data_IF_368424786080
#
_entry.id   IF_368424786080
#
_cell.length_a   1.000
_cell.length_b   1.000
_cell.length_c   1.000
_cell.angle_alpha   90.00
_cell.angle_beta   90.00
_cell.angle_gamma   90.00
#
_symmetry.space_group_name_H-M   'P 1'
#
loop_
_entity.id
_entity.type
_entity.pdbx_description
1 polymer ?
#
# COMPACT_ATOMS: atom_id res chain seq x y z
N UNK A 1 33.29 -25.04 -16.90
CA UNK A 1 32.25 -23.82 -16.11
C UNK A 1 31.68 -22.87 -17.09
N UNK A 2 30.90 -22.81 -16.22
CA UNK A 2 29.63 -21.79 -17.49
C UNK A 2 29.79 -20.69 -16.84
N UNK A 3 30.23 -19.34 -17.54
CA UNK A 3 30.52 -18.15 -16.70
C UNK A 3 28.53 -17.38 -16.50
N UNK A 4 28.52 -17.41 -15.18
CA UNK A 4 27.01 -16.90 -14.79
C UNK A 4 27.33 -15.78 -15.68
N UNK A 5 26.74 -14.84 -16.51
CA UNK A 5 26.58 -13.95 -17.32
C UNK A 5 25.74 -12.74 -16.38
N UNK A 6 26.00 -12.10 -15.25
CA UNK A 6 25.34 -10.67 -15.06
C UNK A 6 24.56 -9.85 -15.85
N UNK A 7 23.69 -10.18 -15.21
CA UNK A 7 22.51 -9.00 -16.21
C UNK A 7 22.80 -7.48 -15.93
N UNK A 8 22.57 -6.22 -16.57
CA UNK A 8 23.34 -5.48 -16.83
C UNK A 8 22.68 -4.79 -15.37
N UNK A 9 23.92 -4.25 -14.79
CA UNK A 9 24.14 -4.01 -12.90
C UNK A 9 22.89 -2.65 -12.93
N UNK A 10 21.69 -2.90 -12.91
CA UNK A 10 20.54 -1.85 -12.45
C UNK A 10 20.91 -1.08 -11.68
N UNK A 11 21.55 -0.18 -11.36
CA UNK A 11 22.27 1.46 -10.19
C UNK A 11 21.33 1.40 -9.72
N UNK A 12 20.26 0.85 -8.37
CA UNK A 12 19.07 0.99 -7.66
C UNK A 12 19.80 1.99 -7.18
N UNK A 13 19.36 3.32 -6.67
CA UNK A 13 19.76 4.24 -5.72
C UNK A 13 18.11 3.65 -4.34
N UNK A 14 18.37 3.49 -3.20
CA UNK A 14 17.41 3.16 -2.58
C UNK A 14 17.55 4.10 -1.05
N UNK A 15 16.07 4.91 -0.85
CA UNK A 15 16.33 5.60 0.44
C UNK A 15 15.42 5.58 1.63
N UNK A 16 15.53 4.92 2.87
CA UNK A 16 14.76 4.32 4.07
C UNK A 16 14.05 5.85 4.98
N UNK A 17 13.05 6.12 4.87
CA UNK A 17 12.02 7.14 6.20
C UNK A 17 11.73 5.66 6.74
N UNK A 18 11.60 5.71 8.09
CA UNK A 18 11.49 5.70 9.39
C UNK A 18 10.50 6.49 10.02
N UNK A 19 9.13 6.16 10.91
CA UNK A 19 8.06 6.80 11.78
C UNK A 19 7.12 7.16 10.88
N UNK A 20 6.67 8.92 11.69
CA UNK A 20 5.99 9.58 11.20
C UNK A 20 6.21 10.26 9.97
N UNK A 21 5.55 10.79 9.03
CA UNK A 21 6.18 11.93 7.98
C UNK A 21 6.61 13.05 8.48
N UNK A 22 7.48 13.58 7.45
CA UNK A 22 8.25 14.85 7.84
C UNK A 22 8.70 15.80 6.67
N UNK A 23 9.41 16.67 6.80
CA UNK A 23 9.68 17.74 5.66
C UNK A 23 10.63 16.57 5.15
N UNK A 24 11.46 16.18 5.19
CA UNK A 24 12.31 15.41 4.70
C UNK A 24 11.95 14.31 3.51
N UNK A 25 11.39 13.33 4.22
CA UNK A 25 10.32 12.48 2.99
C UNK A 25 9.39 13.31 2.05
N UNK A 26 9.11 14.53 2.84
CA UNK A 26 7.76 15.03 1.83
C UNK A 26 8.76 15.62 0.39
N UNK A 27 10.04 16.18 0.87
CA UNK A 27 11.25 16.40 -0.09
C UNK A 27 11.42 15.20 -1.30
N UNK A 28 10.97 13.63 -0.70
CA UNK A 28 10.92 12.84 -1.94
C UNK A 28 9.67 12.79 -2.62
N UNK A 29 9.32 13.14 -3.74
CA UNK A 29 7.96 13.17 -4.61
C UNK A 29 6.81 11.98 -4.40
N UNK A 30 8.07 10.31 -4.36
CA UNK A 30 6.92 8.99 -4.12
C UNK A 30 6.61 9.20 -2.76
N UNK A 31 7.06 9.43 -1.64
CA UNK A 31 7.35 9.19 -0.23
C UNK A 31 5.74 10.50 0.41
N UNK A 32 6.13 11.93 -0.37
CA UNK A 32 5.00 12.61 -0.60
C UNK A 32 3.83 12.25 -1.36
N UNK A 33 3.33 11.54 -2.17
CA UNK A 33 2.54 10.37 -3.49
C UNK A 33 2.04 9.47 -2.17
N UNK A 34 2.88 8.54 -1.63
CA UNK A 34 2.57 7.58 -0.72
C UNK A 34 2.26 8.12 0.95
N UNK A 35 2.09 9.31 1.16
CA UNK A 35 1.80 10.16 2.47
C UNK A 35 0.50 10.33 2.39
N UNK A 36 -0.09 10.87 1.08
CA UNK A 36 -0.99 11.29 0.77
C UNK A 36 -2.11 9.83 0.66
N UNK A 37 -1.58 8.97 -0.34
CA UNK A 37 -2.23 7.82 -0.29
C UNK A 37 -2.38 6.95 1.35
N UNK A 38 -1.29 7.08 1.92
CA UNK A 38 -1.44 6.75 3.53
C UNK A 38 -2.86 6.94 4.74
N UNK A 39 -2.87 8.80 4.20
CA UNK A 39 -3.76 9.26 4.56
C UNK A 39 -5.44 9.03 4.49
N UNK A 40 -5.44 8.63 3.22
CA UNK A 40 -6.98 8.04 2.49
C UNK A 40 -7.03 6.89 3.58
N UNK A 41 -6.24 5.97 3.16
CA UNK A 41 -6.41 4.66 4.18
C UNK A 41 -6.54 4.47 5.26
N UNK A 42 -5.77 5.59 5.81
CA UNK A 42 -5.79 5.85 7.39
C UNK A 42 -7.61 6.44 7.80
N UNK A 43 -8.07 6.70 7.00
CA UNK A 43 -9.55 7.23 7.26
C UNK A 43 -10.71 7.06 6.78
N UNK A 44 -10.17 5.41 5.80
CA UNK A 44 -10.86 4.89 5.03
C UNK A 44 -11.91 5.30 4.44
N UNK A 45 -11.13 6.59 3.34
CA UNK A 45 -12.56 7.75 3.21
C UNK A 45 -12.38 7.27 1.53
N UNK A 46 -12.93 6.15 1.02
CA UNK A 46 -12.85 5.77 -0.55
C UNK A 46 -14.08 6.74 -1.57
N UNK A 47 -14.44 7.85 -0.98
CA UNK A 47 -15.76 8.98 -1.84
C UNK A 47 -14.96 9.19 -2.71
N UNK A 48 -13.48 9.26 -3.01
CA UNK A 48 -12.77 9.89 -4.23
C UNK A 48 -12.52 8.72 -5.34
N UNK A 49 -11.77 9.44 -6.11
CA UNK A 49 -11.72 8.34 -7.55
C UNK A 49 -10.68 7.59 -7.80
N UNK A 50 -10.56 6.16 -7.95
CA UNK A 50 -9.19 5.23 -8.68
C UNK A 50 -8.39 5.99 -8.98
N UNK A 51 -8.67 6.92 -9.96
CA UNK A 51 -7.57 7.73 -10.85
C UNK A 51 -6.79 8.75 -10.05
N UNK A 52 -7.09 8.68 -8.97
CA UNK A 52 -5.95 9.68 -7.92
C UNK A 52 -4.86 8.89 -7.62
N UNK A 53 -5.02 7.24 -7.68
CA UNK A 53 -4.19 6.38 -7.39
C UNK A 53 -3.78 5.55 -8.13
N UNK A 54 -4.25 5.12 -8.57
CA UNK A 54 -3.90 4.04 -9.49
C UNK A 54 -4.51 3.63 -11.35
N UNK A 55 -3.22 3.48 -11.60
CA UNK A 55 -3.30 3.94 -13.37
C UNK A 55 -4.62 2.69 -13.98
N UNK A 56 -4.97 3.03 -14.66
CA UNK A 56 -6.50 1.89 -15.74
C UNK A 56 -5.48 0.88 -15.30
N UNK A 57 -4.27 0.15 -15.98
CA UNK A 57 -3.52 -0.68 -16.04
C UNK A 57 -3.09 -1.39 -15.10
N UNK A 58 -3.39 -0.69 -13.66
CA UNK A 58 -2.85 -1.08 -12.54
C UNK A 58 -3.25 -2.93 -12.27
N UNK A 59 -2.35 -3.53 -11.93
CA UNK A 59 -2.31 -4.83 -11.24
C UNK A 59 -2.20 -4.88 -9.74
N UNK A 60 -2.64 -5.70 -8.99
CA UNK A 60 -2.79 -5.97 -7.42
C UNK A 60 -2.77 -7.59 -7.22
N UNK A 61 -1.79 -7.97 -6.54
CA UNK A 61 -1.68 -9.34 -6.30
C UNK A 61 -1.60 -9.67 -4.46
N UNK A 62 -2.53 -9.64 -3.72
CA UNK A 62 -2.86 -10.11 -2.34
C UNK A 62 -2.65 -11.67 -2.51
N UNK A 63 -2.40 -11.45 -0.94
CA UNK A 63 -1.70 -12.53 -0.07
C UNK A 63 -2.28 -13.61 0.04
N UNK A 64 -4.16 -13.38 -0.40
CA UNK A 64 -4.85 -14.49 -0.56
C UNK A 64 -4.61 -15.40 -2.17
N UNK A 65 -3.66 -14.91 -2.70
CA UNK A 65 -3.81 -15.67 -3.92
C UNK A 65 -4.73 -14.66 -5.44
N UNK A 66 -5.60 -14.09 -5.03
CA UNK A 66 -6.18 -13.02 -5.51
C UNK A 66 -5.40 -11.84 -6.40
N UNK A 67 -5.60 -11.48 -8.01
CA UNK A 67 -5.30 -10.83 -8.75
C UNK A 67 -6.17 -9.81 -8.95
N UNK A 68 -5.80 -8.76 -8.56
CA UNK A 68 -7.13 -7.60 -9.79
C UNK A 68 -5.98 -6.70 -10.40
N UNK A 69 -7.08 -6.76 -12.02
CA UNK A 69 -5.79 -6.51 -13.11
C UNK A 69 -6.86 -4.83 -13.36
N UNK A 70 -6.95 -4.16 -12.73
CA UNK A 70 -7.16 -2.64 -13.03
C UNK A 70 -7.34 -1.70 -11.67
N UNK A 71 -7.26 -0.51 -12.06
CA UNK A 71 -7.11 0.27 -11.44
C UNK A 71 -8.92 0.32 -10.18
N UNK A 72 -9.95 0.39 -11.20
CA UNK A 72 -11.30 -0.03 -10.90
C UNK A 72 -11.40 -1.05 -9.72
N UNK A 73 -11.10 -2.50 -10.25
CA UNK A 73 -11.21 -3.35 -9.46
C UNK A 73 -10.15 -3.84 -8.39
N UNK A 74 -9.34 -2.92 -8.27
CA UNK A 74 -8.46 -2.97 -6.87
C UNK A 74 -9.16 -1.60 -5.88
N UNK A 75 -9.87 -0.40 -6.53
CA UNK A 75 -10.22 0.32 -6.19
C UNK A 75 -11.84 -0.49 -5.21
N UNK A 76 -12.67 -1.34 -6.06
CA UNK A 76 -13.72 -1.61 -5.49
C UNK A 76 -13.13 -2.54 -4.28
N UNK A 77 -11.99 -3.62 -4.16
CA UNK A 77 -11.99 -4.55 -3.25
C UNK A 77 -11.29 -3.68 -2.13
N UNK A 78 -10.64 -2.53 -2.55
CA UNK A 78 -10.78 -1.29 -0.93
C UNK A 78 -11.53 -1.43 -0.12
N UNK A 79 -12.97 -1.04 -1.09
CA UNK A 79 -13.70 -0.60 -0.23
C UNK A 79 -14.74 -1.85 0.07
N UNK A 80 -14.57 -3.18 -0.19
CA UNK A 80 -14.77 -4.08 0.15
C UNK A 80 -14.79 -4.19 1.51
N UNK A 81 -15.61 -5.03 2.09
CA UNK A 81 -16.07 -5.22 3.87
C UNK A 81 -14.58 -6.54 4.39
N UNK A 82 -13.97 -6.66 2.82
CA UNK A 82 -13.17 -7.91 3.15
C UNK A 82 -11.65 -6.90 3.38
N UNK A 83 -11.46 -6.00 3.10
CA UNK A 83 -10.29 -4.93 2.41
C UNK A 83 -10.39 -3.88 4.02
N UNK A 84 -11.12 -2.88 3.25
CA UNK A 84 -11.18 -1.44 4.15
C UNK A 84 -12.95 -1.35 4.63
N UNK A 85 -13.75 -1.72 4.11
CA UNK A 85 -15.08 -1.58 3.96
C UNK A 85 -15.93 -1.25 5.78
N UNK A 86 -15.00 -2.21 6.60
CA UNK A 86 -15.84 -2.37 7.77
C UNK A 86 -15.30 -1.73 8.87
N UNK A 87 -13.71 -0.74 8.46
CA UNK A 87 -13.52 -0.47 9.63
C UNK A 87 -13.45 1.11 9.61
N UNK A 88 -13.24 1.84 10.74
CA UNK A 88 -13.82 3.23 10.63
C UNK A 88 -12.26 4.35 10.53
N UNK A 89 -10.99 3.64 11.14
CA UNK A 89 -9.73 3.82 10.74
C UNK A 89 -8.90 2.61 10.75
N UNK A 90 -7.63 3.20 10.01
CA UNK A 90 -6.64 2.21 10.25
C UNK A 90 -5.24 3.21 11.02
N UNK A 91 -4.17 2.63 11.90
CA UNK A 91 -3.59 3.70 12.83
C UNK A 91 -2.72 2.20 12.63
N UNK A 92 -1.55 2.77 11.87
CA UNK A 92 -0.31 2.15 11.51
C UNK A 92 0.99 2.73 12.70
N UNK A 93 1.63 2.09 12.92
CA UNK A 93 2.67 1.91 13.83
C UNK A 93 4.07 1.64 13.40
N UNK A 94 5.22 1.67 13.89
CA UNK A 94 6.38 1.16 13.35
C UNK A 94 7.09 1.25 11.98
N UNK A 95 6.39 2.08 11.46
CA UNK A 95 6.58 2.19 9.64
C UNK A 95 8.36 2.59 9.11
N UNK A 96 8.19 1.53 8.63
CA UNK A 96 9.45 1.76 7.91
C UNK A 96 9.18 1.84 6.14
N UNK A 97 9.54 2.60 5.65
CA UNK A 97 9.40 2.58 4.02
C UNK A 97 10.32 3.18 3.37
N UNK A 98 11.14 2.36 2.37
CA UNK A 98 11.87 1.94 1.51
C UNK A 98 11.20 2.31 0.31
N UNK A 99 12.36 3.66 -0.61
CA UNK A 99 12.09 3.87 -2.09
C UNK A 99 13.02 3.04 -2.61
N UNK A 100 12.64 2.41 -3.97
CA UNK A 100 14.19 1.66 -4.75
C UNK A 100 13.53 2.52 -5.98
N UNK A 101 15.12 3.23 -6.65
CA UNK A 101 14.58 4.10 -7.64
C UNK A 101 14.98 3.16 -8.74
N UNK A 102 14.20 2.67 -9.99
CA UNK A 102 14.60 1.92 -11.36
C UNK A 102 14.38 0.79 -11.20
N UNK A 103 14.87 0.15 -12.23
CA UNK A 103 14.43 -1.48 -12.44
C UNK A 103 12.89 -2.03 -12.13
N UNK A 104 12.50 -1.14 -12.68
CA UNK A 104 10.62 -2.07 -12.68
C UNK A 104 10.30 -1.57 -14.29
N UNK A 105 9.22 -2.34 -14.79
CA UNK A 105 9.19 -2.31 -15.76
C UNK A 105 7.47 -1.69 -16.16
N UNK A 106 7.26 -1.39 -15.16
CA UNK A 106 5.59 -0.48 -15.25
C UNK A 106 5.88 1.35 -14.77
N UNK A 107 7.28 1.14 -13.67
CA UNK A 107 7.09 2.49 -13.09
C UNK A 107 8.76 3.06 -13.04
N UNK A 108 8.92 4.01 -11.79
CA UNK A 108 10.08 4.27 -12.13
C UNK A 108 10.67 4.41 -10.50
N UNK A 109 9.53 3.79 -9.45
CA UNK A 109 10.48 4.28 -7.92
C UNK A 109 9.42 2.47 -7.50
N UNK A 110 9.87 1.84 -6.53
CA UNK A 110 9.00 0.87 -5.78
C UNK A 110 9.09 1.43 -4.11
N UNK A 111 8.41 1.31 -3.99
CA UNK A 111 8.09 1.66 -2.29
C UNK A 111 7.59 0.30 -1.58
N UNK A 112 8.95 -0.29 -0.51
CA UNK A 112 8.21 -1.19 0.42
C UNK A 112 7.84 -0.72 1.35
N UNK A 113 7.34 -0.90 2.15
CA UNK A 113 6.46 -0.53 3.74
C UNK A 113 6.06 -1.85 4.42
N UNK A 114 6.74 -1.56 5.86
CA UNK A 114 6.77 -2.60 6.83
C UNK A 114 5.90 -1.69 7.50
N UNK A 115 4.95 -2.22 8.68
CA UNK A 115 3.93 -1.59 9.51
C UNK A 115 3.41 -2.80 10.58
N UNK A 116 3.56 -1.95 11.65
CA UNK A 116 2.04 -2.70 12.57
C UNK A 116 0.89 -1.99 12.31
N UNK A 117 -0.31 -2.72 12.26
CA UNK A 117 -1.37 -2.04 11.19
C UNK A 117 -2.32 -2.41 12.56
N UNK A 118 -3.61 -1.38 13.17
CA UNK A 118 -4.59 -1.36 13.95
C UNK A 118 -5.19 -0.97 13.45
N UNK A 119 -6.56 -2.15 13.47
CA UNK A 119 -7.93 -2.20 12.28
C UNK A 119 -8.67 -1.41 13.48
N UNK A 120 -9.50 -0.06 13.24
CA UNK A 120 -10.55 -0.32 13.77
C UNK A 120 -11.98 -0.10 13.83
N UNK A 121 -12.99 -0.81 14.60
CA UNK A 121 -14.52 -0.95 14.12
C UNK A 121 -15.43 0.39 14.96
N UNK A 122 -16.21 0.30 14.55
CA UNK A 122 -17.18 1.40 15.50
C UNK A 122 -17.81 0.40 16.58
N UNK A 123 -18.46 1.32 17.47
CA UNK A 123 -19.37 0.75 18.78
C UNK A 123 -17.91 -0.46 19.76
N UNK A 124 -18.81 -1.10 20.56
CA UNK A 124 -17.87 -1.48 21.73
C UNK A 124 -16.48 -2.30 21.33
N UNK A 125 -16.14 -2.51 20.29
CA UNK A 125 -14.82 -2.90 19.79
C UNK A 125 -13.63 -1.65 19.17
N UNK A 126 -14.04 -0.48 19.54
CA UNK A 126 -13.39 0.53 19.52
C UNK A 126 -12.10 0.85 20.24
N UNK A 127 -12.03 0.25 21.23
CA UNK A 127 -10.50 0.14 21.88
C UNK A 127 -9.58 -0.32 21.80
N UNK A 128 -9.41 -1.55 21.31
CA UNK A 128 -9.29 -2.38 20.96
C UNK A 128 -8.59 -2.97 19.21
N UNK A 129 -7.61 -2.12 18.55
CA UNK A 129 -6.93 -2.19 16.93
C UNK A 129 -6.71 -3.50 17.11
N UNK A 130 -6.83 -4.44 16.30
CA UNK A 130 -6.38 -6.27 15.90
C UNK A 130 -4.79 -5.39 15.25
N UNK A 131 -3.75 -5.67 16.42
CA UNK A 131 -2.45 -5.32 15.71
C UNK A 131 -2.33 -6.38 14.34
N UNK A 132 -1.71 -6.17 13.16
CA UNK A 132 -1.21 -6.86 12.58
C UNK A 132 -0.06 -6.22 11.44
N UNK A 133 1.04 -7.18 11.52
CA UNK A 133 2.32 -7.14 10.82
C UNK A 133 1.51 -6.72 9.30
N UNK A 134 2.23 -5.76 8.24
CA UNK A 134 1.50 -5.79 7.04
C UNK A 134 3.12 -4.82 6.33
N UNK A 135 3.06 -5.66 5.13
CA UNK A 135 4.51 -5.48 4.69
C UNK A 135 3.41 -5.00 2.81
N UNK A 136 3.41 -3.73 2.74
CA UNK A 136 3.11 -3.44 1.01
C UNK A 136 4.18 -3.01 0.26
N UNK A 137 3.92 -3.45 -0.84
CA UNK A 137 4.87 -3.00 -2.19
C UNK A 137 4.19 -2.33 -3.33
N UNK A 138 4.60 -1.42 -3.53
CA UNK A 138 3.91 0.08 -4.56
C UNK A 138 4.77 -0.02 -5.99
N UNK A 139 4.51 -0.14 -7.08
CA UNK A 139 5.62 0.33 -8.09
C UNK A 139 4.47 1.82 -8.64
N UNK A 140 4.95 2.31 -8.75
CA UNK A 140 4.64 3.99 -9.23
C UNK A 140 5.38 4.53 -10.04
N UNK A 141 4.90 5.41 -10.97
CA UNK A 141 5.66 6.15 -12.04
C UNK A 141 4.33 7.10 -12.07
N UNK A 142 4.57 8.18 -13.35
CA UNK A 142 4.07 9.02 -14.29
C UNK A 142 2.57 8.66 -14.42
N UNK A 143 1.75 9.24 -14.10
CA UNK A 143 -0.02 8.70 -14.47
C UNK A 143 -0.16 8.61 -15.86
N UNK A 144 -0.89 7.63 -16.17
CA UNK A 144 -1.22 7.15 -17.79
C UNK A 144 -1.91 8.00 -18.68
N UNK A 145 -2.98 8.92 -17.79
CA UNK A 145 -3.73 9.45 -18.51
C UNK A 145 -3.46 11.37 -17.88
N UNK A 146 -3.36 11.80 -19.18
CA UNK A 146 -3.37 13.70 -18.09
C UNK A 146 -4.45 14.06 -17.87
N UNK A 147 -3.88 14.24 -16.59
CA UNK A 147 -4.88 15.35 -16.01
C UNK A 147 -5.55 14.20 -15.08
N UNK A 148 -5.05 13.19 -14.80
CA UNK A 148 -5.17 12.34 -13.50
C UNK A 148 -3.73 12.18 -12.79
N UNK A 149 -4.25 10.90 -11.67
CA UNK A 149 -2.92 10.59 -10.41
C UNK A 149 -2.99 12.01 -9.54
N UNK A 150 -2.45 11.83 -8.39
CA UNK A 150 -2.00 12.85 -7.41
C UNK A 150 -0.77 13.01 -7.10
N UNK A 151 -0.40 14.42 -7.87
CA UNK A 151 0.36 15.03 -8.34
C UNK A 151 1.42 14.66 -9.25
N UNK A 152 0.68 14.30 -10.32
CA UNK A 152 0.93 13.41 -11.39
C UNK A 152 1.79 11.75 -11.59
N UNK A 153 1.15 11.45 -10.29
CA UNK A 153 1.94 9.75 -10.25
C UNK A 153 0.44 9.04 -9.69
N UNK A 154 0.65 7.86 -10.19
CA UNK A 154 0.08 6.80 -10.05
C UNK A 154 0.60 5.41 -9.42
N UNK A 155 0.29 4.29 -8.83
CA UNK A 155 0.39 2.82 -8.85
C UNK A 155 0.18 1.99 -9.74
N UNK A 156 0.82 1.52 -10.54
CA UNK A 156 1.32 0.29 -11.56
C UNK A 156 0.83 -1.18 -11.16
N UNK A 157 1.86 -1.51 -10.00
CA UNK A 157 1.68 -2.71 -9.22
C UNK A 157 1.54 -3.00 -7.67
N UNK A 158 1.01 -3.29 -7.10
CA UNK A 158 0.83 -3.49 -5.74
C UNK A 158 0.77 -4.80 -5.35
N UNK A 159 1.25 -5.25 -4.04
CA UNK A 159 1.68 -6.41 -3.72
C UNK A 159 1.67 -6.15 -1.89
N UNK A 160 0.55 -6.82 -1.19
CA UNK A 160 0.53 -6.83 0.14
C UNK A 160 0.59 -8.32 0.64
N UNK A 161 0.92 -8.40 1.31
CA UNK A 161 1.21 -8.72 2.68
C UNK A 161 0.81 -8.73 3.90
N UNK A 162 -0.11 -9.28 4.76
CA UNK A 162 -0.57 -9.20 6.08
C UNK A 162 -0.77 -11.02 6.28
N UNK A 163 -0.74 -11.04 8.03
CA UNK A 163 -0.95 -12.10 8.61
C UNK A 163 -2.63 -12.38 9.02
N UNK A 164 -3.15 -12.87 8.09
CA UNK A 164 -4.71 -12.94 7.78
C UNK A 164 -4.91 -14.05 8.85
N UNK A 165 -3.52 -15.27 9.43
CA UNK A 165 -3.92 -15.90 10.57
C UNK A 165 -4.64 -15.52 11.74
N UNK A 166 -3.66 -14.46 11.58
CA UNK A 166 -3.73 -13.50 13.66
C UNK A 166 -4.80 -12.47 13.30
N UNK A 167 -5.63 -11.95 12.00
CA UNK A 167 -6.49 -11.52 11.85
C UNK A 167 -7.65 -12.00 11.99
N UNK A 168 -8.03 -13.31 11.54
CA UNK A 168 -8.55 -14.45 11.79
C UNK A 168 -9.13 -14.64 12.76
N UNK A 169 -7.97 -15.23 13.28
CA UNK A 169 -8.06 -15.52 15.18
C UNK A 169 -8.40 -14.81 16.26
N UNK A 170 -8.24 -13.44 15.36
CA UNK A 170 -8.31 -12.43 16.55
C UNK A 170 -9.92 -11.84 16.73
N UNK A 171 -10.18 -11.89 15.14
CA UNK A 171 -12.04 -11.21 15.04
C UNK A 171 -12.90 -12.76 15.62
N UNK A 172 -12.15 -14.07 15.39
CA UNK A 172 -13.26 -14.83 15.76
C UNK A 172 -13.45 -15.15 17.78
N UNK A 173 -12.35 -14.49 18.09
CA UNK A 173 -11.78 -14.52 19.82
C UNK A 173 -12.76 -13.58 20.20
N UNK A 174 -13.03 -12.78 19.49
CA UNK A 174 -14.32 -11.42 19.78
C UNK A 174 -15.70 -11.67 19.66
N UNK A 175 -15.66 -12.28 18.69
CA UNK A 175 -17.09 -12.47 18.60
C UNK A 175 -17.93 -13.11 19.57
N UNK A 176 -16.89 -14.10 20.63
CA UNK A 176 -17.12 -15.04 21.58
C UNK A 176 -17.35 -13.94 22.94
N UNK A 177 -16.98 -13.01 22.84
CA UNK A 177 -17.08 -12.43 24.10
C UNK A 177 -18.01 -11.32 24.28
#
# INVERSE_FOLDING_TARGET
MAKVQRGPTVSSAAVTHYGEWNEESREIAVLSFFEKYDAMVKSCDFSGSYHDWFAPSAEFHANTGETYSSGAEIWEWMKSPALFGIYARVVPENRISTVIYGGHEKGDCLIHQQDLVFYQREGKLKAVGIPVRRTIEFVSGPSEIDGQGTDGLQYFVGKTFWDTNVLAAELARRETL
#
